data_IF_025436160952
#
_entry.id   IF_025436160952
#
_cell.length_a   1.000
_cell.length_b   1.000
_cell.length_c   1.000
_cell.angle_alpha   90.00
_cell.angle_beta   90.00
_cell.angle_gamma   90.00
#
_symmetry.space_group_name_H-M   'P 1'
#
loop_
_entity.id
_entity.type
_entity.pdbx_description
1 polymer ?
#
# COMPACT_ATOMS: atom_id res chain seq x y z
N UNK A 1 -7.85 10.81 -5.88
CA UNK A 1 -9.16 11.30 -4.96
C UNK A 1 -8.14 11.92 -4.30
N UNK A 2 -8.79 13.10 -3.40
CA UNK A 2 -8.31 13.92 -2.52
C UNK A 2 -8.02 13.38 -1.10
N UNK A 3 -8.62 12.06 -0.91
CA UNK A 3 -8.44 11.20 0.26
C UNK A 3 -6.77 10.27 0.09
N UNK A 4 -6.06 10.73 -1.01
CA UNK A 4 -5.06 9.62 -1.92
C UNK A 4 -5.16 8.36 -2.50
N UNK A 5 -6.19 7.54 -2.56
CA UNK A 5 -6.43 6.07 -2.86
C UNK A 5 -7.11 6.64 -4.58
N UNK A 6 -6.51 5.80 -5.62
CA UNK A 6 -6.88 5.69 -6.73
C UNK A 6 -8.48 6.39 -7.14
N UNK A 7 -8.67 7.23 -8.21
CA UNK A 7 -9.79 7.67 -8.56
C UNK A 7 -10.44 6.84 -9.38
N UNK A 8 -11.57 6.05 -8.82
CA UNK A 8 -12.20 5.35 -9.74
C UNK A 8 -12.88 6.02 -11.45
N UNK A 9 -13.44 7.26 -10.89
CA UNK A 9 -14.22 7.97 -11.58
C UNK A 9 -13.37 8.35 -12.73
N UNK A 10 -12.18 8.67 -12.47
CA UNK A 10 -10.85 9.54 -13.36
C UNK A 10 -10.08 8.35 -14.25
N UNK A 11 -10.15 7.23 -13.08
CA UNK A 11 -9.85 6.00 -14.21
C UNK A 11 -10.63 5.75 -15.34
N UNK A 12 -12.13 5.70 -15.16
CA UNK A 12 -13.31 5.26 -15.90
C UNK A 12 -13.01 6.26 -17.17
N UNK A 13 -13.03 7.39 -16.68
CA UNK A 13 -13.01 8.92 -18.04
C UNK A 13 -11.71 8.63 -18.59
N UNK A 14 -10.58 8.12 -18.14
CA UNK A 14 -9.34 8.20 -18.86
C UNK A 14 -9.20 7.00 -19.52
N UNK A 15 -9.50 5.69 -19.28
CA UNK A 15 -9.80 4.32 -19.92
C UNK A 15 -10.92 4.36 -20.97
N UNK A 16 -11.94 5.09 -21.35
CA UNK A 16 -12.98 5.76 -21.78
C UNK A 16 -12.66 5.96 -23.27
N UNK A 17 -11.04 7.35 -22.80
CA UNK A 17 -10.75 7.86 -24.34
C UNK A 17 -9.25 7.36 -24.38
N UNK A 18 -9.39 6.42 -24.07
CA UNK A 18 -8.40 5.76 -24.45
C UNK A 18 -8.29 4.48 -25.46
N UNK A 19 -7.43 4.39 -26.51
CA UNK A 19 -7.61 3.63 -28.10
C UNK A 19 -7.18 2.48 -27.55
N UNK A 20 -8.08 1.20 -27.74
CA UNK A 20 -7.93 -0.06 -27.83
C UNK A 20 -6.80 -0.56 -27.51
N UNK A 21 -5.69 -0.31 -28.76
CA UNK A 21 -4.65 -0.80 -28.45
C UNK A 21 -3.57 0.09 -27.41
N UNK A 22 -4.28 0.70 -26.92
CA UNK A 22 -3.09 1.51 -25.69
C UNK A 22 -3.79 1.48 -24.78
N UNK A 23 -4.44 1.03 -24.36
CA UNK A 23 -5.61 0.21 -23.19
C UNK A 23 -4.26 0.07 -21.84
N UNK A 24 -4.15 -0.29 -20.91
CA UNK A 24 -3.39 -0.45 -19.84
C UNK A 24 -3.08 -1.96 -19.86
N UNK A 25 -2.34 -2.44 -19.28
CA UNK A 25 -1.86 -4.70 -19.41
C UNK A 25 -2.46 -4.52 -18.14
N UNK A 26 -1.77 -3.80 -17.01
CA UNK A 26 -1.97 -3.69 -15.64
C UNK A 26 -2.10 -2.73 -14.76
N UNK A 27 -3.10 -2.59 -13.88
CA UNK A 27 -3.13 -1.29 -12.99
C UNK A 27 -2.67 -1.51 -11.02
N UNK A 28 -2.00 -0.53 -10.90
CA UNK A 28 -1.62 -1.02 -9.48
C UNK A 28 -2.43 -0.28 -8.42
N UNK A 29 -3.40 -0.67 -7.55
CA UNK A 29 -3.84 -0.11 -6.74
C UNK A 29 -3.69 -0.28 -5.38
N UNK A 30 -2.94 1.37 -5.26
CA UNK A 30 -2.51 0.92 -4.10
C UNK A 30 -3.37 2.15 -2.31
N UNK A 31 -2.91 0.90 -1.47
CA UNK A 31 -3.82 1.07 -0.59
C UNK A 31 -3.56 2.01 0.54
N UNK A 32 -3.67 3.27 0.16
CA UNK A 32 -2.58 4.02 0.74
C UNK A 32 -3.05 4.70 2.32
N UNK A 33 -2.15 4.58 3.25
CA UNK A 33 -2.36 4.90 4.78
C UNK A 33 -2.80 3.19 5.13
N UNK A 34 -3.10 2.26 4.86
CA UNK A 34 -3.71 1.54 5.06
C UNK A 34 -5.26 1.56 4.31
N UNK A 35 -6.08 2.17 4.05
CA UNK A 35 -7.16 2.54 3.70
C UNK A 35 -7.17 1.53 2.17
N UNK A 36 -8.34 0.44 2.16
CA UNK A 36 -8.57 -0.27 0.82
C UNK A 36 -9.23 0.95 -0.02
N UNK A 37 -8.58 0.88 -1.22
CA UNK A 37 -9.24 1.26 -2.51
C UNK A 37 -10.69 1.17 -2.70
N UNK A 38 -11.41 1.32 -3.62
CA UNK A 38 -12.77 1.00 -4.28
C UNK A 38 -12.56 -0.40 -5.37
N UNK A 39 -11.99 -1.62 -4.75
CA UNK A 39 -11.89 -2.41 -5.21
C UNK A 39 -12.90 -3.72 -6.05
N UNK A 40 -13.83 -3.17 -5.88
CA UNK A 40 -15.33 -3.79 -6.21
C UNK A 40 -15.55 -2.94 -7.65
N UNK A 41 -15.12 -1.85 -7.76
CA UNK A 41 -15.51 -1.33 -8.94
C UNK A 41 -14.59 -1.23 -9.85
N UNK A 42 -13.41 -1.02 -9.24
CA UNK A 42 -12.05 -1.51 -10.21
C UNK A 42 -12.01 -2.62 -11.07
N UNK A 43 -12.62 -3.72 -10.14
CA UNK A 43 -12.79 -5.04 -10.75
C UNK A 43 -14.16 -5.07 -11.64
N UNK A 44 -15.29 -4.34 -11.63
CA UNK A 44 -15.64 -4.10 -13.18
C UNK A 44 -15.46 -3.46 -14.10
N UNK A 45 -14.31 -2.59 -13.50
CA UNK A 45 -13.18 -2.33 -14.72
C UNK A 45 -12.91 -2.95 -15.12
N UNK A 46 -11.77 -4.01 -14.98
CA UNK A 46 -11.59 -5.02 -15.33
C UNK A 46 -12.13 -5.89 -16.33
N UNK A 47 -13.06 -6.22 -15.53
CA UNK A 47 -14.04 -7.12 -16.39
C UNK A 47 -14.26 -6.62 -18.34
N UNK A 48 -14.54 -5.07 -18.19
CA UNK A 48 -15.21 -4.60 -19.32
C UNK A 48 -13.24 -4.26 -20.09
N UNK A 49 -12.54 -4.02 -19.62
CA UNK A 49 -11.09 -3.29 -19.99
C UNK A 49 -9.87 -4.41 -20.00
N UNK A 50 -9.89 -5.52 -19.55
CA UNK A 50 -9.01 -6.63 -19.58
C UNK A 50 -7.98 -6.80 -19.67
N UNK A 51 -7.42 -5.74 -18.14
CA UNK A 51 -6.33 -5.63 -17.64
C UNK A 51 -6.56 -6.12 -16.32
N UNK A 52 -5.08 -6.56 -15.56
CA UNK A 52 -4.69 -7.49 -14.34
C UNK A 52 -4.98 -6.25 -13.28
N UNK A 53 -5.09 -6.18 -11.67
CA UNK A 53 -5.15 -5.38 -10.93
C UNK A 53 -4.05 -6.30 -10.20
N UNK A 54 -2.93 -5.34 -9.61
CA UNK A 54 -2.03 -5.65 -8.87
C UNK A 54 -2.46 -4.85 -7.41
N UNK A 55 -2.74 -5.27 -6.65
CA UNK A 55 -2.85 -4.39 -5.15
C UNK A 55 -1.46 -3.85 -4.37
N UNK A 56 -1.23 -2.52 -4.29
CA UNK A 56 -0.10 -2.37 -3.86
C UNK A 56 -0.42 -2.27 -2.23
N UNK A 57 -0.54 -3.41 -1.15
CA UNK A 57 -1.30 -4.02 0.38
C UNK A 57 0.19 -3.30 1.29
N UNK A 58 1.25 -2.43 0.53
CA UNK A 58 1.71 -2.49 1.50
C UNK A 58 1.82 -1.53 3.22
N UNK A 59 0.99 -1.17 3.06
CA UNK A 59 -0.15 -0.39 4.24
C UNK A 59 -1.39 -0.67 4.73
N UNK A 60 -1.60 -2.13 3.70
CA UNK A 60 -3.10 -2.34 4.16
C UNK A 60 -2.97 -3.99 5.06
N UNK A 61 -2.22 -4.60 5.65
CA UNK A 61 -2.30 -5.90 5.81
C UNK A 61 -2.53 -5.68 7.12
N UNK A 62 -3.90 -6.62 7.51
CA UNK A 62 -4.68 -6.48 8.58
C UNK A 62 -6.13 -5.74 8.09
N UNK A 63 -6.36 -4.75 6.92
CA UNK A 63 -7.25 -4.55 6.50
C UNK A 63 -8.33 -5.02 5.64
N UNK A 64 -9.37 -4.75 5.72
CA UNK A 64 -10.84 -5.23 4.51
C UNK A 64 -11.71 -4.23 4.09
N UNK A 65 -12.24 -5.18 3.40
CA UNK A 65 -13.49 -4.31 2.44
C UNK A 65 -14.53 -5.67 2.89
N UNK A 66 -15.73 -4.94 3.51
CA UNK A 66 -16.67 -6.00 3.88
C UNK A 66 -16.19 -6.38 5.00
N UNK A 67 -16.50 -8.28 4.86
CA UNK A 67 -15.62 -9.03 5.26
C UNK A 67 -14.78 -9.70 4.88
N UNK A 68 -14.28 -9.32 3.66
CA UNK A 68 -13.36 -10.01 3.01
C UNK A 68 -11.99 -9.04 3.56
N UNK A 69 -10.43 -9.76 3.40
CA UNK A 69 -9.44 -9.19 3.55
C UNK A 69 -8.87 -8.73 2.64
N UNK A 70 -7.89 -7.80 2.74
CA UNK A 70 -7.14 -7.31 1.76
C UNK A 70 -5.92 -8.36 1.76
N UNK A 71 -5.75 -8.94 0.59
CA UNK A 71 -4.46 -10.39 0.29
C UNK A 71 -5.53 -11.50 0.01
N UNK A 72 -6.70 -11.69 0.16
CA UNK A 72 -7.62 -12.72 -0.78
C UNK A 72 -7.68 -12.55 -1.90
N UNK A 73 -7.31 -11.69 -2.63
CA UNK A 73 -7.52 -11.22 -3.93
C UNK A 73 -8.73 -11.92 -4.93
N UNK A 74 -9.58 -11.44 -4.30
CA UNK A 74 -11.11 -11.47 -4.39
C UNK A 74 -11.75 -10.67 -5.82
N UNK A 75 -10.84 -9.25 -5.37
CA UNK A 75 -10.87 -8.08 -6.31
C UNK A 75 -9.51 -8.52 -7.41
N UNK A 76 -8.34 -8.94 -6.93
CA UNK A 76 -7.31 -8.50 -7.98
C UNK A 76 -6.96 -9.67 -8.55
N UNK A 77 -5.48 -9.95 -9.45
CA UNK A 77 -4.61 -10.78 -9.72
C UNK A 77 -4.01 -10.91 -8.55
N UNK A 78 -3.29 -9.89 -7.97
CA UNK A 78 -2.42 -10.12 -7.21
C UNK A 78 -2.40 -9.19 -5.74
N UNK A 79 -1.80 -9.57 -4.77
CA UNK A 79 -1.40 -8.49 -3.74
C UNK A 79 -0.48 -8.56 -2.91
N UNK A 80 0.04 -7.59 -2.97
CA UNK A 80 2.02 -7.13 -2.43
C UNK A 80 1.56 -6.71 -0.90
N UNK A 81 2.26 -7.01 -0.19
CA UNK A 81 2.97 -6.93 1.31
C UNK A 81 4.04 -6.80 1.70
N UNK A 82 4.40 -5.52 2.35
CA UNK A 82 5.71 -5.59 2.43
C UNK A 82 5.81 -5.32 4.35
N UNK A 83 7.05 -6.40 4.53
CA UNK A 83 7.40 -6.82 6.32
C UNK A 83 8.74 -6.04 6.51
N UNK A 84 8.41 -5.04 5.56
CA UNK A 84 10.02 -4.20 6.38
C UNK A 84 9.21 -3.08 7.37
N UNK A 85 10.85 -2.78 8.53
CA UNK A 85 10.61 -2.85 9.85
C UNK A 85 9.65 -1.71 10.47
N UNK A 86 9.28 -0.67 9.57
CA UNK A 86 7.76 0.26 9.98
C UNK A 86 6.32 -0.17 9.66
N UNK A 87 6.37 -1.19 8.98
CA UNK A 87 5.08 -1.82 8.79
C UNK A 87 4.38 -2.41 9.68
N UNK A 88 2.83 -2.58 9.35
CA UNK A 88 1.82 -3.00 10.47
C UNK A 88 2.62 -4.61 11.26
N UNK A 89 3.36 -5.47 10.65
CA UNK A 89 3.69 -6.21 10.96
C UNK A 89 6.18 -6.50 10.43
N UNK A 90 6.76 -7.08 10.86
CA UNK A 90 8.13 -6.89 10.15
C UNK A 90 8.75 -8.16 10.36
N UNK A 91 9.73 -8.33 8.88
CA UNK A 91 10.62 -9.31 9.24
C UNK A 91 11.97 -8.80 9.18
N UNK A 92 12.11 -7.62 9.49
CA UNK A 92 13.31 -6.48 9.31
C UNK A 92 13.33 -6.45 7.83
N UNK A 93 13.27 -6.64 6.64
CA UNK A 93 13.07 -6.80 5.65
C UNK A 93 12.41 -8.20 4.82
N UNK A 94 11.38 -7.46 3.91
CA UNK A 94 10.69 -8.88 3.55
C UNK A 94 9.60 -8.55 2.66
N UNK A 95 8.34 -9.09 2.25
CA UNK A 95 7.22 -8.87 1.77
C UNK A 95 6.66 -10.48 1.04
N UNK A 96 5.86 -10.41 0.85
CA UNK A 96 4.96 -11.52 0.17
C UNK A 96 4.02 -10.80 -1.12
N UNK A 97 3.87 -11.83 -1.86
CA UNK A 97 2.66 -11.82 -2.71
C UNK A 97 1.86 -12.82 -2.69
N UNK A 98 0.32 -12.56 -2.27
CA UNK A 98 -0.64 -13.64 -2.67
C UNK A 98 -1.46 -13.28 -4.25
N UNK A 99 -1.90 -14.54 -4.38
CA UNK A 99 -2.91 -15.04 -5.84
C UNK A 99 -3.58 -15.93 -5.80
N UNK A 100 -4.73 -16.05 -6.27
CA UNK A 100 -5.93 -17.04 -6.25
C UNK A 100 -5.46 -18.29 -7.36
N UNK A 101 -4.36 -17.43 -8.32
CA UNK A 101 -4.21 -17.83 -10.05
C UNK A 101 -3.14 -19.58 -9.68
N UNK A 102 -3.23 -20.52 -9.84
CA UNK A 102 -2.25 -21.43 -9.50
C UNK A 102 -1.02 -21.42 -10.48
N UNK A 103 -1.54 -21.00 -11.57
CA UNK A 103 -0.32 -20.43 -12.79
C UNK A 103 0.87 -19.54 -12.37
N UNK A 104 -0.29 -18.62 -12.01
CA UNK A 104 0.11 -17.15 -11.21
C UNK A 104 1.80 -17.49 -9.81
N UNK A 105 1.45 -18.67 -8.73
CA UNK A 105 1.46 -18.93 -7.82
C UNK A 105 2.83 -19.64 -8.36
N UNK A 106 3.01 -20.78 -9.38
CA UNK A 106 3.96 -21.34 -10.05
C UNK A 106 5.19 -20.16 -10.51
N UNK A 107 4.55 -19.76 -11.12
CA UNK A 107 5.96 -18.45 -11.90
C UNK A 107 6.20 -17.12 -10.69
N UNK A 108 5.27 -16.99 -9.85
CA UNK A 108 6.37 -16.07 -8.56
C UNK A 108 7.06 -17.28 -7.95
N UNK A 109 6.98 -18.38 -7.88
CA UNK A 109 8.00 -19.59 -6.86
C UNK A 109 9.36 -19.26 -7.26
N UNK A 110 9.05 -19.84 -9.08
CA UNK A 110 10.05 -19.62 -9.76
C UNK A 110 11.27 -18.41 -10.00
N UNK A 111 9.98 -17.20 -10.42
CA UNK A 111 10.88 -16.23 -10.20
C UNK A 111 11.83 -15.67 -8.65
N UNK A 112 11.24 -15.96 -7.70
CA UNK A 112 11.70 -15.80 -6.56
C UNK A 112 13.01 -16.64 -6.29
N UNK A 113 12.93 -17.59 -7.09
CA UNK A 113 14.30 -18.57 -6.59
C UNK A 113 14.96 -18.92 -8.05
N UNK A 114 15.97 -17.56 -8.37
CA UNK A 114 16.78 -18.06 -9.79
C UNK A 114 15.98 -17.98 -10.87
N UNK A 115 14.62 -18.21 -10.74
CA UNK A 115 14.00 -18.90 -12.20
C UNK A 115 14.31 -20.64 -12.46
N UNK A 116 13.96 -21.06 -11.15
CA UNK A 116 14.56 -22.60 -11.45
C UNK A 116 13.62 -23.69 -11.38
N UNK A 117 14.01 -23.98 -12.41
CA UNK A 117 12.17 -25.19 -12.68
C UNK A 117 12.92 -26.78 -11.85
N UNK A 118 12.29 -27.37 -11.41
CA UNK A 118 12.15 -28.49 -10.76
C UNK A 118 10.92 -29.70 -10.89
N UNK A 119 9.77 -28.93 -11.11
CA UNK A 119 8.90 -29.89 -11.53
C UNK A 119 8.94 -30.30 -13.07
N UNK A 120 9.12 -31.88 -12.59
CA UNK A 120 9.15 -32.56 -13.76
C UNK A 120 8.55 -32.16 -14.97
N UNK A 121 7.17 -31.93 -14.70
CA UNK A 121 6.33 -31.49 -16.29
C UNK A 121 6.83 -30.34 -16.49
N UNK A 122 7.29 -29.07 -16.23
CA UNK A 122 7.61 -28.16 -16.68
C UNK A 122 9.00 -28.20 -17.41
N UNK A 123 9.81 -29.35 -16.96
CA UNK A 123 11.38 -29.06 -17.51
C UNK A 123 10.99 -29.67 -18.92
N UNK A 124 12.07 -28.70 -19.76
CA UNK A 124 11.75 -28.97 -21.23
C UNK A 124 13.33 -29.96 -21.76
N UNK A 125 13.71 -30.58 -20.82
CA UNK A 125 15.00 -31.89 -21.12
C UNK A 125 14.13 -32.89 -20.41
N UNK A 126 13.72 -33.63 -21.18
CA UNK A 126 12.56 -34.81 -20.94
C UNK A 126 13.40 -35.92 -20.51
N UNK A 127 14.78 -36.70 -21.19
CA UNK A 127 15.76 -37.43 -21.07
C UNK A 127 16.32 -37.15 -19.60
N UNK A 128 16.80 -35.84 -18.94
CA UNK A 128 16.94 -35.93 -17.45
C UNK A 128 15.92 -35.50 -16.59
N UNK A 129 14.59 -35.66 -16.77
CA UNK A 129 13.41 -35.30 -15.76
C UNK A 129 13.85 -36.44 -14.71
N UNK A 130 14.12 -37.80 -15.70
CA UNK A 130 14.22 -38.97 -14.61
C UNK A 130 14.98 -39.05 -13.17
N UNK A 131 16.15 -38.33 -13.30
CA UNK A 131 17.15 -37.57 -12.27
C UNK A 131 16.36 -36.96 -11.41
N UNK A 132 16.53 -36.99 -9.81
CA UNK A 132 16.23 -36.04 -8.81
C UNK A 132 16.99 -35.27 -8.35
N UNK A 133 18.19 -34.85 -8.92
CA UNK A 133 19.11 -33.90 -8.40
C UNK A 133 18.43 -32.84 -9.76
N UNK A 134 18.15 -32.82 -11.14
CA UNK A 134 17.82 -32.00 -12.30
C UNK A 134 16.86 -31.10 -12.05
N UNK A 135 17.75 -29.97 -12.53
CA UNK A 135 16.69 -29.00 -12.38
C UNK A 135 16.85 -27.81 -13.62
N UNK A 136 16.14 -26.90 -14.28
CA UNK A 136 16.41 -26.41 -15.55
C UNK A 136 16.56 -24.85 -14.58
N UNK A 137 17.30 -23.87 -15.65
CA UNK A 137 17.22 -22.22 -15.35
C UNK A 137 16.82 -21.56 -16.92
N UNK A 138 15.55 -21.52 -17.13
CA UNK A 138 14.89 -20.71 -18.35
C UNK A 138 15.08 -20.09 -18.62
N UNK A 139 15.57 -18.61 -17.69
CA UNK A 139 15.04 -17.59 -17.61
C UNK A 139 16.29 -16.90 -16.78
N UNK A 140 16.56 -15.33 -16.69
CA UNK A 140 17.16 -14.51 -15.38
C UNK A 140 16.24 -14.30 -14.47
N UNK A 141 16.32 -14.59 -13.47
CA UNK A 141 15.91 -13.77 -11.89
C UNK A 141 16.59 -13.96 -10.63
N UNK A 142 16.64 -13.70 -9.78
CA UNK A 142 16.75 -13.09 -8.45
C UNK A 142 16.77 -14.42 -7.44
N UNK A 143 17.25 -14.45 -5.87
CA UNK A 143 17.23 -14.36 -4.78
C UNK A 143 16.44 -13.81 -4.22
N UNK A 144 14.86 -13.49 -3.93
CA UNK A 144 14.01 -12.87 -3.26
C UNK A 144 13.26 -14.38 -2.28
N UNK A 145 14.18 -14.90 -1.60
CA UNK A 145 13.69 -16.24 -1.08
C UNK A 145 13.61 -15.29 0.82
N UNK A 146 12.76 -15.27 1.90
CA UNK A 146 13.45 -14.67 3.03
C UNK A 146 14.16 -15.72 3.48
N UNK A 147 14.98 -15.67 4.80
CA UNK A 147 15.41 -16.66 5.26
C UNK A 147 14.72 -17.02 6.22
N UNK A 148 15.19 -17.91 7.11
CA UNK A 148 14.65 -18.38 8.24
C UNK A 148 14.33 -18.10 9.12
N UNK A 149 15.30 -17.06 9.32
CA UNK A 149 15.27 -15.76 10.61
C UNK A 149 13.83 -14.90 10.23
N UNK A 150 14.21 -14.35 8.75
CA UNK A 150 12.91 -13.40 8.60
C UNK A 150 11.24 -14.49 9.01
N UNK A 151 11.47 -15.53 8.67
CA UNK A 151 9.99 -15.86 8.46
C UNK A 151 9.69 -16.38 9.98
N UNK A 152 11.10 -16.91 10.62
CA UNK A 152 10.26 -17.40 12.55
C UNK A 152 10.31 -15.46 13.25
N UNK A 153 10.44 -14.38 12.42
CA UNK A 153 9.96 -13.41 12.77
C UNK A 153 8.86 -12.89 12.45
N UNK A 154 8.55 -13.01 11.47
CA UNK A 154 7.05 -12.92 10.76
C UNK A 154 6.36 -13.97 11.41
N UNK A 155 5.88 -15.12 11.80
CA UNK A 155 5.36 -15.91 12.19
C UNK A 155 4.88 -15.31 13.94
N UNK A 156 6.27 -14.97 14.55
CA UNK A 156 5.69 -14.09 15.53
C UNK A 156 5.04 -13.04 15.51
N UNK A 157 5.25 -12.37 14.71
CA UNK A 157 5.03 -10.82 14.43
C UNK A 157 3.48 -11.08 13.81
N UNK A 158 3.06 -11.78 12.70
CA UNK A 158 1.67 -12.27 12.57
C UNK A 158 0.37 -12.69 13.29
N UNK A 159 1.08 -12.86 14.72
CA UNK A 159 0.32 -13.74 15.77
C UNK A 159 -0.56 -12.54 16.40
N UNK A 160 0.72 -11.33 16.46
CA UNK A 160 0.34 -10.24 16.78
C UNK A 160 -0.38 -8.92 16.27
N UNK A 161 -0.70 -9.39 14.72
CA UNK A 161 -1.06 -8.20 13.93
C UNK A 161 -2.94 -7.80 14.13
N UNK A 162 -3.63 -8.82 14.63
CA UNK A 162 -4.71 -7.91 15.06
C UNK A 162 -4.83 -7.28 16.45
N UNK A 163 -3.97 -7.75 17.52
CA UNK A 163 -4.08 -6.75 18.36
C UNK A 163 -3.27 -5.29 18.11
N UNK A 164 -2.24 -5.18 17.14
CA UNK A 164 -1.61 -4.26 16.72
C UNK A 164 -2.37 -3.21 15.76
N UNK A 165 -3.62 -3.76 14.74
CA UNK A 165 -4.67 -2.77 14.14
C UNK A 165 -6.01 -2.68 15.29
N UNK A 166 -5.65 -3.44 16.75
CA UNK A 166 -6.94 -2.32 16.82
C UNK A 166 -6.22 -1.68 18.12
N UNK A 167 -5.18 -1.40 18.17
CA UNK A 167 -4.51 -0.36 19.10
C UNK A 167 -4.76 1.21 18.25
N UNK A 168 -4.10 0.64 16.61
CA UNK A 168 -3.99 1.34 16.14
C UNK A 168 -5.42 2.08 15.13
N UNK A 169 -6.28 1.36 15.70
CA UNK A 169 -8.05 1.80 15.34
C UNK A 169 -8.10 2.58 16.58
N UNK A 170 -8.07 2.29 17.76
CA UNK A 170 -8.43 2.91 19.44
C UNK A 170 -7.77 4.73 18.98
N UNK A 171 -6.46 4.62 18.88
CA UNK A 171 -5.64 5.65 18.62
C UNK A 171 -6.24 6.67 17.63
N UNK A 172 -6.77 6.08 15.88
CA UNK A 172 -6.96 6.87 14.61
C UNK A 172 -8.55 7.18 15.32
N UNK A 173 -9.18 6.59 16.12
CA UNK A 173 -10.41 6.81 16.68
C UNK A 173 -10.40 8.21 17.46
N UNK A 174 -9.50 8.15 18.49
CA UNK A 174 -9.29 9.42 19.40
C UNK A 174 -8.77 10.38 18.37
N UNK A 175 -7.92 10.42 17.76
CA UNK A 175 -7.41 11.24 16.85
C UNK A 175 -8.77 12.37 16.06
N UNK A 176 -9.54 11.23 15.47
CA UNK A 176 -11.06 11.64 14.69
C UNK A 176 -11.77 12.52 15.27
N UNK A 177 -11.74 12.22 16.80
CA UNK A 177 -12.52 12.80 17.82
C UNK A 177 -11.93 13.78 18.56
N UNK A 178 -10.96 14.09 18.53
CA UNK A 178 -9.76 15.19 18.96
C UNK A 178 -9.28 16.11 18.53
N UNK A 179 -9.01 15.95 17.40
CA UNK A 179 -8.34 17.25 16.71
C UNK A 179 -9.53 17.85 16.02
N UNK A 180 -9.04 19.35 15.89
CA UNK A 180 -10.12 20.29 15.38
C UNK A 180 -10.09 20.31 14.32
N UNK A 181 -11.37 19.89 13.73
CA UNK A 181 -12.01 20.00 12.39
C UNK A 181 -11.85 20.97 11.02
N UNK A 182 -11.77 22.28 12.17
CA UNK A 182 -12.10 23.73 11.57
C UNK A 182 -10.45 23.61 10.70
N UNK A 183 -9.66 23.67 11.78
CA UNK A 183 -8.44 23.76 11.09
C UNK A 183 -7.48 22.24 10.34
N UNK A 184 -8.11 21.61 10.39
CA UNK A 184 -7.60 20.09 9.58
C UNK A 184 -8.76 19.26 9.07
N UNK A 185 -8.39 18.91 7.84
CA UNK A 185 -9.30 17.53 7.14
C UNK A 185 -8.53 16.50 7.88
N UNK A 186 -9.13 15.68 8.70
CA UNK A 186 -9.18 14.31 8.32
C UNK A 186 -9.68 13.08 7.96
N UNK A 187 -9.12 11.87 8.01
CA UNK A 187 -9.35 10.79 7.51
C UNK A 187 -10.72 10.41 7.19
N UNK A 188 -10.99 9.79 6.57
CA UNK A 188 -12.81 9.91 6.27
C UNK A 188 -13.10 7.91 6.78
N UNK A 189 -13.91 7.72 7.40
CA UNK A 189 -14.12 6.25 7.85
C UNK A 189 -15.55 6.35 6.87
N UNK A 190 -15.37 4.77 6.70
CA UNK A 190 -15.86 4.65 5.70
C UNK A 190 -16.59 2.86 5.93
N UNK A 191 -17.83 3.08 5.74
CA UNK A 191 -19.02 2.04 6.43
C UNK A 191 -18.34 0.30 6.06
N UNK A 192 -18.03 -0.12 4.57
CA UNK A 192 -17.65 -0.78 3.98
C UNK A 192 -16.28 -1.23 4.12
N UNK A 193 -15.41 -0.42 4.43
CA UNK A 193 -13.63 -0.68 4.75
C UNK A 193 -13.58 -0.22 6.25
N UNK A 194 -12.89 -1.60 6.71
CA UNK A 194 -11.76 -1.22 7.96
C UNK A 194 -10.33 -1.22 7.39
N UNK A 195 -9.70 0.22 8.06
CA UNK A 195 -8.02 0.42 7.55
C UNK A 195 -7.86 -0.13 8.12
N UNK A 196 -5.93 -0.42 8.27
CA UNK A 196 -5.24 -0.59 9.05
C UNK A 196 -4.65 -0.17 9.69
N UNK A 197 -4.53 1.63 9.42
CA UNK A 197 -4.41 2.68 10.04
C UNK A 197 -2.92 2.72 10.21
N UNK A 198 -2.18 2.16 9.00
CA UNK A 198 -0.47 2.46 9.26
C UNK A 198 0.03 4.13 9.63
N UNK A 199 -0.82 5.01 8.12
CA UNK A 199 -0.79 5.85 8.60
C UNK A 199 -1.77 6.87 9.20
N UNK A 200 -1.46 7.75 9.56
CA UNK A 200 -2.80 9.01 9.71
C UNK A 200 -2.53 10.25 9.18
N UNK A 201 -2.90 10.57 8.32
CA UNK A 201 -3.03 11.82 7.26
C UNK A 201 -3.75 13.04 7.84
N UNK A 202 -3.60 14.07 7.82
CA UNK A 202 -4.07 15.37 7.90
C UNK A 202 -3.50 16.24 7.12
N UNK A 203 -4.42 17.33 6.78
CA UNK A 203 -4.59 18.17 5.74
C UNK A 203 -4.73 19.48 6.30
N UNK A 204 -3.81 20.60 6.34
CA UNK A 204 -4.30 21.93 6.85
C UNK A 204 -5.36 22.30 6.19
N UNK A 205 -6.27 22.92 6.46
CA UNK A 205 -7.33 23.79 5.98
C UNK A 205 -6.69 25.66 5.73
N UNK A 206 -7.60 26.22 5.40
CA UNK A 206 -7.47 27.86 4.97
C UNK A 206 -6.17 28.19 5.12
N UNK A 207 -5.31 29.47 5.71
CA UNK A 207 -4.32 29.37 5.46
C UNK A 207 -3.85 28.66 6.30
N UNK A 208 -3.50 27.58 6.62
CA UNK A 208 -2.57 27.21 7.31
C UNK A 208 -1.48 26.40 6.56
N UNK A 209 -0.13 26.87 6.32
CA UNK A 209 0.94 26.44 5.27
C UNK A 209 1.58 25.46 6.04
N UNK A 210 1.36 24.10 5.12
CA UNK A 210 1.77 22.82 5.70
C UNK A 210 3.21 22.54 6.39
N UNK A 211 4.19 23.42 5.58
CA UNK A 211 5.80 23.44 5.53
C UNK A 211 5.90 24.06 6.83
N UNK A 212 5.48 25.01 6.97
CA UNK A 212 5.52 26.22 8.31
C UNK A 212 4.67 25.29 9.56
N UNK A 213 3.72 24.44 9.13
CA UNK A 213 3.06 23.05 10.67
C UNK A 213 3.90 22.45 10.63
N UNK A 214 5.08 21.99 9.65
CA UNK A 214 5.91 20.96 9.81
C UNK A 214 7.29 21.03 10.61
N UNK A 215 7.26 22.35 10.43
CA UNK A 215 8.42 23.16 11.51
C UNK A 215 8.07 23.10 12.74
N UNK A 216 7.12 23.64 12.91
CA UNK A 216 6.22 23.96 14.29
C UNK A 216 6.82 22.53 15.29
N UNK A 217 5.50 21.46 14.63
CA UNK A 217 5.66 20.29 14.60
C UNK A 217 7.13 19.40 15.14
N UNK A 218 7.97 19.95 13.96
CA UNK A 218 9.55 19.36 14.46
C UNK A 218 9.78 19.99 15.89
N UNK A 219 9.63 21.40 16.24
CA UNK A 219 10.46 21.89 17.04
C UNK A 219 9.97 21.78 18.21
N UNK A 220 8.37 21.20 18.43
CA UNK A 220 7.90 20.67 19.69
C UNK A 220 8.21 19.08 19.62
N UNK A 221 8.88 18.58 18.87
CA UNK A 221 9.40 17.08 19.60
C UNK A 221 8.38 16.05 18.55
N UNK A 222 7.68 16.33 17.31
CA UNK A 222 6.62 15.82 17.33
C UNK A 222 7.41 15.69 15.55
N UNK A 223 7.73 14.04 15.34
CA UNK A 223 7.82 13.70 14.22
C UNK A 223 6.66 13.37 13.29
N UNK A 224 7.06 14.32 12.25
CA UNK A 224 5.80 14.17 10.68
C UNK A 224 6.54 13.65 10.18
N UNK A 225 5.95 12.65 8.63
CA UNK A 225 6.72 12.65 7.70
C UNK A 225 5.38 12.73 6.21
N UNK A 226 6.24 12.97 5.19
CA UNK A 226 5.33 13.01 3.65
C UNK A 226 4.93 12.07 3.19
N UNK A 227 4.09 11.22 3.01
CA UNK A 227 3.54 10.49 2.31
C UNK A 227 2.96 10.57 0.98
N UNK A 228 3.26 10.94 -0.39
CA UNK A 228 4.72 11.38 -0.60
C UNK A 228 5.16 11.96 -1.69
N UNK A 229 6.23 12.53 -2.10
CA UNK A 229 6.80 13.24 -3.05
C UNK A 229 5.80 12.14 -4.80
N UNK A 230 4.81 12.97 -5.26
CA UNK A 230 4.40 12.67 -6.52
C UNK A 230 5.48 12.36 -7.19
N UNK A 231 5.31 10.92 -8.08
CA UNK A 231 6.76 10.34 -8.99
C UNK A 231 7.13 10.94 -10.44
N UNK A 232 6.19 12.10 -10.43
CA UNK A 232 6.39 12.53 -11.68
C UNK A 232 7.00 13.90 -11.30
N UNK A 233 7.45 14.34 -9.92
CA UNK A 233 8.32 15.13 -9.34
C UNK A 233 9.58 15.07 -9.41
N UNK A 234 9.71 13.98 -9.22
CA UNK A 234 11.83 13.48 -9.08
C UNK A 234 12.33 13.21 -10.29
N UNK A 235 13.35 13.80 -10.57
CA UNK A 235 14.30 14.40 -11.49
C UNK A 235 14.08 13.07 -12.65
N UNK A 236 14.38 11.85 -12.01
CA UNK A 236 14.12 10.76 -13.17
C UNK A 236 12.99 10.54 -13.86
N UNK A 237 12.11 10.63 -13.22
CA UNK A 237 10.70 10.58 -14.06
C UNK A 237 9.70 11.62 -14.61
N UNK A 238 10.49 13.20 -13.67
CA UNK A 238 10.18 14.13 -14.62
C UNK A 238 10.47 14.29 -16.33
N UNK A 239 11.24 13.73 -16.99
CA UNK A 239 11.80 13.73 -17.89
C UNK A 239 10.65 12.92 -19.02
N UNK A 240 10.23 11.84 -18.45
CA UNK A 240 9.44 10.82 -18.89
C UNK A 240 7.75 11.26 -19.14
N UNK A 241 7.16 11.35 -18.09
CA UNK A 241 5.99 11.77 -17.70
C UNK A 241 5.58 13.14 -18.25
N UNK A 242 5.16 12.92 -19.50
CA UNK A 242 4.06 14.53 -19.65
C UNK A 242 2.63 14.59 -19.50
N UNK A 243 2.40 16.43 -19.50
CA UNK A 243 0.73 16.50 -19.13
C UNK A 243 1.04 16.57 -17.42
N UNK A 244 1.67 16.76 -16.46
CA UNK A 244 2.19 16.91 -15.69
C UNK A 244 0.86 17.43 -14.78
N UNK A 245 0.65 18.70 -15.38
CA UNK A 245 -0.42 19.64 -15.11
C UNK A 245 -1.94 19.17 -14.89
N UNK A 246 -1.99 18.00 -15.22
CA UNK A 246 -3.70 17.01 -15.59
C UNK A 246 -3.64 16.58 -14.14
N UNK A 247 -2.40 16.13 -13.01
CA UNK A 247 -2.37 15.60 -12.14
C UNK A 247 -2.53 16.35 -10.94
N UNK A 248 -3.67 17.39 -11.03
CA UNK A 248 -3.83 18.35 -9.73
C UNK A 248 -3.93 18.03 -8.31
N UNK A 249 -5.03 17.20 -8.51
CA UNK A 249 -5.35 16.20 -7.58
C UNK A 249 -4.30 15.31 -6.60
N UNK A 250 -3.13 14.77 -7.06
CA UNK A 250 -2.04 14.48 -6.52
C UNK A 250 -0.90 15.52 -6.31
N UNK A 251 -0.83 16.59 -7.21
CA UNK A 251 -0.31 17.84 -6.33
C UNK A 251 -0.77 18.58 -5.34
N UNK A 252 -1.68 18.43 -5.32
CA UNK A 252 -2.68 19.00 -3.98
C UNK A 252 -3.02 18.38 -2.76
N UNK A 253 -2.68 17.22 -2.95
CA UNK A 253 -3.20 16.26 -1.98
C UNK A 253 -0.98 16.26 -1.34
N UNK A 254 -0.30 16.40 -1.99
CA UNK A 254 1.20 16.64 -2.09
C UNK A 254 2.03 18.02 -0.93
N UNK A 255 0.74 18.91 -1.47
CA UNK A 255 0.52 20.09 -1.02
C UNK A 255 0.44 19.94 0.63
N UNK A 256 -0.45 19.48 1.02
CA UNK A 256 -1.07 19.58 1.96
C UNK A 256 -0.94 18.26 2.87
N UNK A 257 -0.75 17.30 2.33
CA UNK A 257 -0.58 15.73 3.44
C UNK A 257 0.13 16.00 4.02
N UNK A 258 -0.06 15.23 5.42
CA UNK A 258 1.15 15.14 6.94
C UNK A 258 0.51 14.21 7.30
N UNK A 259 1.62 13.06 7.73
CA UNK A 259 1.64 12.12 8.37
C UNK A 259 2.24 12.48 10.05
N UNK A 260 0.99 12.44 10.80
CA UNK A 260 1.38 12.29 12.50
C UNK A 260 1.84 10.77 13.26
N UNK A 261 2.40 10.86 14.21
CA UNK A 261 2.49 10.06 14.64
C UNK A 261 1.33 8.95 15.10
N UNK A 262 1.32 7.48 14.44
CA UNK A 262 0.25 6.26 14.50
C UNK A 262 1.31 5.08 15.20
N UNK A 263 1.07 5.01 16.03
CA UNK A 263 1.72 3.18 15.95
C UNK A 263 1.15 2.35 17.50
N UNK A 264 1.77 1.22 17.33
CA UNK A 264 0.31 0.28 18.97
C UNK A 264 0.84 1.00 20.17
N UNK A 265 2.25 1.22 20.05
CA UNK A 265 2.71 1.42 21.88
C UNK A 265 2.42 3.12 21.57
N UNK A 266 1.78 3.71 21.26
CA UNK A 266 1.72 5.30 21.06
C UNK A 266 0.86 5.66 22.39
N UNK A 267 1.77 5.70 23.63
CA UNK A 267 0.68 6.09 25.01
C UNK A 267 -0.63 7.09 24.78
N UNK A 268 -1.16 7.83 25.60
CA UNK A 268 -2.13 8.47 25.84
C UNK A 268 -2.12 9.96 26.28
N UNK A 269 -0.76 9.87 26.91
CA UNK A 269 0.07 11.17 27.63
C UNK A 269 0.69 11.57 25.84
N UNK A 270 1.18 10.83 25.42
CA UNK A 270 1.72 11.38 23.87
C UNK A 270 0.61 11.71 23.24
N UNK A 271 -0.34 10.81 22.73
CA UNK A 271 -1.67 11.61 22.21
C UNK A 271 -2.48 12.58 22.27
N UNK A 272 -2.51 12.56 23.48
CA UNK A 272 -2.85 14.28 24.34
C UNK A 272 -1.86 15.73 23.62
N UNK A 273 -0.45 15.17 24.02
CA UNK A 273 0.14 15.89 23.92
C UNK A 273 -0.04 16.45 21.81
N UNK A 274 -0.15 15.42 21.29
CA UNK A 274 0.16 15.75 19.60
C UNK A 274 -1.18 16.49 19.39
N UNK A 275 -2.02 15.90 19.73
CA UNK A 275 -3.68 16.30 20.06
C UNK A 275 -4.04 18.12 20.04
N UNK A 276 -3.12 18.38 21.67
CA UNK A 276 -3.23 19.93 21.56
C UNK A 276 -2.05 20.91 21.18
N UNK A 277 -1.02 20.14 20.61
CA UNK A 277 0.08 20.87 20.32
C UNK A 277 -0.49 21.10 18.59
N UNK A 278 -1.34 20.20 17.89
CA UNK A 278 -2.21 20.69 16.69
C UNK A 278 -3.11 21.73 16.50
N UNK A 279 -4.05 21.40 17.79
CA UNK A 279 -5.12 22.69 18.23
C UNK A 279 -4.68 23.71 18.41
N UNK A 280 -4.06 23.89 19.03
CA UNK A 280 -2.76 25.21 19.49
C UNK A 280 -2.23 26.03 18.17
N UNK A 281 -2.18 25.46 17.09
CA UNK A 281 -1.47 25.92 15.64
C UNK A 281 -2.16 26.60 15.24
#
# INVERSE_FOLDING_TARGET
NEDGPLSIDYLKKKLQKTKKNNLPKAIIAVHIAGLPCDMEELHKLKKKYKFKIIEDASHALGASIKSKKIGSCNYSDFCIFSFHAIKSITTGEGGCITTNNKKNYHRLCQLRSHGIIRDKNLLKTKNLSKYHWYYEVNEISFNFRLTDFQSALGISQIKKLKKFIGLRTQIASYYLKKIDKKKFILPKIYKDKKSAWHLFIIKPKNNINRSNLYNYLKRKGIVTVLHYIPIFKHPYYKKKIKNQERLINSINYFQQALSIPIYPNLNKKKQNYIIKTLNNY
#
